data_IF_774356823701
#
_entry.id   IF_774356823701
#
_cell.length_a   1.000
_cell.length_b   1.000
_cell.length_c   1.000
_cell.angle_alpha   90.00
_cell.angle_beta   90.00
_cell.angle_gamma   90.00
#
_symmetry.space_group_name_H-M   'P 1'
#
loop_
_entity.id
_entity.type
_entity.pdbx_description
1 polymer ?
#
# COMPACT_ATOMS: atom_id res chain seq x y z
N UNK A 1 -9.42 -26.75 26.16
CA UNK A 1 -10.45 -26.60 24.95
C UNK A 1 -9.87 -26.81 23.66
N UNK A 2 -10.61 -27.68 22.99
CA UNK A 2 -10.21 -28.55 21.90
C UNK A 2 -10.45 -27.28 20.94
N UNK A 3 -9.43 -26.18 20.69
CA UNK A 3 -9.95 -25.56 19.32
C UNK A 3 -10.16 -26.23 18.06
N UNK A 4 -10.90 -25.43 17.53
CA UNK A 4 -11.21 -25.98 16.59
C UNK A 4 -10.30 -25.36 15.29
N UNK A 5 -9.88 -26.53 14.43
CA UNK A 5 -8.83 -25.89 13.80
C UNK A 5 -9.05 -25.23 12.47
N UNK A 6 -10.25 -25.06 12.08
CA UNK A 6 -11.37 -24.75 11.27
C UNK A 6 -12.23 -23.20 11.71
N UNK A 7 -11.86 -22.60 12.70
CA UNK A 7 -12.19 -21.36 12.91
C UNK A 7 -11.71 -20.10 12.23
N UNK A 8 -12.95 -19.72 11.35
CA UNK A 8 -12.68 -18.23 10.78
C UNK A 8 -11.96 -17.40 11.73
N UNK A 9 -11.34 -17.11 11.20
CA UNK A 9 -10.22 -15.83 11.98
C UNK A 9 -10.37 -14.49 11.48
N UNK A 10 -11.18 -13.75 12.69
CA UNK A 10 -11.70 -12.30 12.32
C UNK A 10 -10.31 -11.06 11.94
N UNK A 11 -10.35 -10.31 11.74
CA UNK A 11 -9.13 -9.58 11.75
C UNK A 11 -8.69 -8.95 13.25
N UNK A 12 -9.75 -8.94 13.61
CA UNK A 12 -9.42 -8.11 15.21
C UNK A 12 -9.01 -9.65 16.20
N UNK A 13 -8.79 -10.89 16.13
CA UNK A 13 -8.42 -11.68 16.79
C UNK A 13 -7.34 -11.59 16.75
N UNK A 14 -6.72 -11.61 18.29
CA UNK A 14 -5.01 -12.15 18.55
C UNK A 14 -4.28 -13.22 17.86
N UNK A 15 -3.11 -12.85 17.15
CA UNK A 15 -2.85 -14.30 16.70
C UNK A 15 -2.36 -15.21 17.91
N UNK A 16 -2.48 -16.92 17.89
CA UNK A 16 -1.90 -17.39 18.84
C UNK A 16 -0.10 -17.31 19.37
N UNK A 17 -0.58 -17.45 20.87
CA UNK A 17 1.18 -17.03 21.67
C UNK A 17 2.73 -17.25 20.73
N UNK A 18 2.19 -18.61 20.47
CA UNK A 18 3.39 -19.42 19.95
C UNK A 18 3.63 -18.59 18.34
N UNK A 19 2.81 -18.50 17.54
CA UNK A 19 2.82 -17.78 16.59
C UNK A 19 3.14 -16.43 16.18
N UNK A 20 2.89 -15.73 17.23
CA UNK A 20 2.96 -13.84 17.60
C UNK A 20 4.00 -13.35 17.50
N UNK A 21 5.14 -14.32 17.25
CA UNK A 21 6.51 -13.44 17.04
C UNK A 21 6.59 -13.17 15.20
N UNK A 22 5.98 -14.82 14.53
CA UNK A 22 6.54 -14.79 13.57
C UNK A 22 5.65 -13.71 12.59
N UNK A 23 3.96 -13.96 13.43
CA UNK A 23 3.21 -13.14 12.40
C UNK A 23 3.30 -11.58 12.64
N UNK A 24 3.62 -11.25 13.70
CA UNK A 24 3.83 -9.30 13.68
C UNK A 24 5.23 -9.23 13.31
N UNK A 25 6.37 -10.35 13.05
CA UNK A 25 7.35 -9.95 12.27
C UNK A 25 7.36 -9.81 11.06
N UNK A 26 6.73 -10.74 10.05
CA UNK A 26 6.13 -10.33 8.66
C UNK A 26 5.28 -9.35 8.62
N UNK A 27 4.39 -9.14 9.35
CA UNK A 27 3.44 -7.42 8.90
C UNK A 27 4.47 -6.49 9.27
N UNK A 28 5.33 -6.40 10.11
CA UNK A 28 6.40 -5.46 10.03
C UNK A 28 6.93 -5.31 9.30
N UNK A 29 8.16 -6.26 8.74
CA UNK A 29 8.59 -6.15 7.30
C UNK A 29 7.71 -5.70 5.80
N UNK A 30 6.92 -6.39 5.86
CA UNK A 30 5.84 -5.42 4.60
C UNK A 30 5.39 -4.20 4.92
N UNK A 31 5.12 -3.76 6.09
CA UNK A 31 5.26 -2.25 6.17
C UNK A 31 6.17 -1.63 6.18
N UNK A 32 7.64 -2.26 6.37
CA UNK A 32 8.69 -1.80 5.92
C UNK A 32 9.18 -1.19 4.56
N UNK A 33 8.91 -2.11 4.05
CA UNK A 33 9.09 -2.79 2.22
C UNK A 33 7.77 -1.23 1.57
N UNK A 34 6.85 -1.60 2.02
CA UNK A 34 5.69 -0.05 1.69
C UNK A 34 6.23 0.99 1.95
N UNK A 35 6.71 1.09 3.34
CA UNK A 35 7.79 2.41 3.59
C UNK A 35 8.65 2.79 2.49
N UNK A 36 9.16 1.68 2.17
CA UNK A 36 10.70 2.01 1.66
C UNK A 36 10.26 2.54 0.17
N UNK A 37 9.11 1.94 -0.51
CA UNK A 37 8.56 1.77 -2.41
C UNK A 37 7.99 3.55 -2.03
N UNK A 38 6.71 4.06 -0.78
CA UNK A 38 6.36 5.58 -0.16
C UNK A 38 7.53 6.38 -0.53
N UNK A 39 8.76 6.07 0.33
CA UNK A 39 10.27 7.04 0.33
C UNK A 39 10.94 6.94 -0.85
N UNK A 40 11.12 6.34 -1.82
CA UNK A 40 11.82 6.01 -2.79
C UNK A 40 11.25 5.76 -4.08
N UNK A 41 10.23 5.40 -4.42
CA UNK A 41 9.32 5.01 -5.43
C UNK A 41 8.60 6.09 -5.86
N UNK A 42 7.44 6.18 -5.04
CA UNK A 42 6.54 7.32 -4.63
C UNK A 42 6.20 8.80 -5.29
N UNK A 43 7.71 9.36 -5.16
CA UNK A 43 8.25 10.76 -5.95
C UNK A 43 7.75 10.76 -7.50
N UNK A 44 8.04 9.42 -7.79
CA UNK A 44 8.31 9.21 -9.66
C UNK A 44 6.85 9.53 -10.48
N UNK A 45 6.11 8.32 -9.64
CA UNK A 45 4.60 8.75 -10.55
C UNK A 45 4.00 10.22 -9.97
N UNK A 46 4.18 10.90 -9.29
CA UNK A 46 3.53 12.05 -8.69
C UNK A 46 4.37 13.36 -9.52
N UNK A 47 5.59 13.33 -9.60
CA UNK A 47 6.28 14.05 -10.21
C UNK A 47 6.32 13.45 -12.48
N UNK A 48 6.05 12.51 -12.83
CA UNK A 48 5.46 12.20 -14.35
C UNK A 48 4.57 12.78 -14.32
N UNK A 49 3.25 12.98 -13.56
CA UNK A 49 1.93 13.40 -13.86
C UNK A 49 1.81 14.90 -14.16
N UNK A 50 2.84 15.81 -12.98
CA UNK A 50 2.85 16.99 -13.20
C UNK A 50 3.82 17.70 -14.66
N UNK A 51 4.23 16.50 -14.92
CA UNK A 51 4.87 16.79 -16.38
C UNK A 51 3.80 16.92 -17.64
N UNK A 52 3.07 15.79 -17.19
CA UNK A 52 2.07 16.15 -18.51
C UNK A 52 1.22 16.54 -18.34
N UNK A 53 1.30 17.48 -19.70
CA UNK A 53 0.43 19.02 -19.93
C UNK A 53 -0.98 18.03 -20.02
N UNK A 54 -2.35 18.24 -19.57
CA UNK A 54 -3.70 18.24 -19.88
C UNK A 54 -3.68 18.53 -21.37
N UNK A 55 -3.58 17.91 -22.00
CA UNK A 55 -4.28 18.26 -23.35
C UNK A 55 -5.24 18.23 -23.53
N UNK A 56 -6.21 19.46 -23.50
CA UNK A 56 -7.92 19.18 -23.90
C UNK A 56 -8.15 18.68 -25.28
N UNK A 57 -8.88 17.20 -25.28
CA UNK A 57 -9.39 16.25 -26.01
C UNK A 57 -10.19 16.99 -27.17
N UNK A 58 -10.67 18.07 -27.28
CA UNK A 58 -11.09 18.69 -28.44
C UNK A 58 -10.63 19.72 -28.89
N UNK A 59 -9.38 20.03 -28.74
CA UNK A 59 -8.48 21.03 -29.68
C UNK A 59 -7.17 21.11 -29.84
N UNK A 60 -7.04 19.64 -29.08
CA UNK A 60 -5.40 19.52 -29.08
C UNK A 60 -4.69 20.46 -28.15
N UNK A 61 -4.96 21.36 -27.56
CA UNK A 61 -3.87 22.46 -27.43
C UNK A 61 -4.03 21.97 -25.65
N UNK A 62 -2.58 22.32 -25.39
CA UNK A 62 -2.11 22.30 -23.77
C UNK A 62 -2.92 23.29 -22.73
N UNK A 63 -3.80 22.67 -22.20
CA UNK A 63 -4.42 23.74 -21.27
C UNK A 63 -3.64 24.55 -20.10
N UNK A 64 -3.44 25.92 -20.50
CA UNK A 64 -3.08 26.67 -19.49
C UNK A 64 -3.69 26.63 -17.92
N UNK A 65 -2.59 26.42 -17.35
CA UNK A 65 -2.65 26.32 -15.89
C UNK A 65 -2.82 28.02 -15.38
N UNK A 66 -4.06 28.41 -15.07
CA UNK A 66 -4.20 29.80 -14.21
C UNK A 66 -3.52 29.92 -13.05
#
# INVERSE_FOLDING_TARGET
MSDNPFKIIRPTDQPPESLKKDVMGSVKFVMLILRFVQLFVADLPVSAFDKVRLIDPETGAPKKKN
#
